data_IF_720523703476
#
_entry.id   IF_720523703476
#
_cell.length_a   1.000
_cell.length_b   1.000
_cell.length_c   1.000
_cell.angle_alpha   90.00
_cell.angle_beta   90.00
_cell.angle_gamma   90.00
#
_symmetry.space_group_name_H-M   'P 1'
#
loop_
_entity.id
_entity.type
_entity.pdbx_description
1 polymer ?
#
# COMPACT_ATOMS: atom_id res chain seq x y z
N UNK A 1 -13.23 -29.83 5.06
CA UNK A 1 -14.03 -28.84 3.90
C UNK A 1 -13.20 -28.18 3.22
N UNK A 2 -13.55 -28.44 1.70
CA UNK A 2 -13.22 -27.65 0.77
C UNK A 2 -13.97 -26.79 0.15
N UNK A 3 -13.72 -25.27 0.00
CA UNK A 3 -14.61 -24.43 -0.32
C UNK A 3 -14.10 -24.21 -1.71
N UNK A 4 -15.00 -24.59 -2.75
CA UNK A 4 -15.02 -24.20 -3.91
C UNK A 4 -14.86 -22.50 -4.15
N UNK A 5 -13.57 -21.88 -4.71
CA UNK A 5 -13.48 -20.62 -4.87
C UNK A 5 -12.87 -19.79 -6.39
N UNK A 6 -13.30 -18.76 -7.03
CA UNK A 6 -12.61 -18.43 -8.19
C UNK A 6 -11.70 -16.64 -7.86
N UNK A 7 -10.98 -16.42 -7.83
CA UNK A 7 -10.75 -15.00 -7.48
C UNK A 7 -10.04 -14.38 -8.68
N UNK A 8 -10.47 -13.33 -9.27
CA UNK A 8 -9.91 -13.31 -10.41
C UNK A 8 -10.07 -11.44 -10.26
N UNK A 9 -8.72 -11.14 -11.25
CA UNK A 9 -8.39 -9.39 -11.30
C UNK A 9 -8.63 -8.90 -12.51
N UNK A 10 -9.86 -8.11 -12.51
CA UNK A 10 -9.93 -7.51 -13.81
C UNK A 10 -9.70 -6.01 -14.01
N UNK A 11 -9.74 -4.96 -15.31
CA UNK A 11 -10.07 -3.65 -14.96
C UNK A 11 -11.84 -3.28 -14.57
N UNK A 12 -11.34 -2.48 -13.92
CA UNK A 12 -13.25 -1.77 -14.09
C UNK A 12 -13.93 -1.26 -15.24
N UNK A 13 -15.33 -1.75 -15.40
CA UNK A 13 -15.41 -1.43 -16.74
C UNK A 13 -16.30 -0.34 -16.46
N UNK A 14 -15.96 0.72 -16.90
CA UNK A 14 -16.81 2.48 -16.92
C UNK A 14 -17.03 3.05 -18.14
N UNK A 15 -17.70 3.82 -18.23
CA UNK A 15 -17.98 4.77 -19.52
C UNK A 15 -18.18 6.16 -19.35
N UNK A 16 -17.77 7.10 -19.74
CA UNK A 16 -18.21 8.71 -19.61
C UNK A 16 -19.08 8.93 -21.15
N UNK A 17 -19.60 9.58 -20.91
CA UNK A 17 -20.50 9.46 -22.29
C UNK A 17 -21.13 8.34 -23.17
N UNK A 18 -20.96 7.60 -22.84
CA UNK A 18 -21.05 6.19 -23.53
C UNK A 18 -19.81 5.77 -24.30
N UNK A 19 -19.16 5.98 -24.36
CA UNK A 19 -17.24 5.98 -24.28
C UNK A 19 -16.54 5.00 -23.35
N UNK A 20 -15.95 4.14 -23.35
CA UNK A 20 -15.17 3.30 -22.41
C UNK A 20 -14.08 4.12 -21.43
N UNK A 21 -13.94 4.30 -20.86
CA UNK A 21 -13.06 4.77 -20.25
C UNK A 21 -11.42 3.81 -20.08
N UNK A 22 -10.75 4.27 -20.73
CA UNK A 22 -9.48 3.47 -20.87
C UNK A 22 -8.28 3.51 -20.28
N UNK A 23 -8.16 4.59 -19.49
CA UNK A 23 -6.97 5.27 -19.34
C UNK A 23 -7.16 5.40 -17.57
N UNK A 24 -6.10 5.08 -16.69
CA UNK A 24 -6.20 5.43 -15.56
C UNK A 24 -7.17 4.61 -14.82
N UNK A 25 -7.84 3.26 -15.15
CA UNK A 25 -8.60 2.41 -14.72
C UNK A 25 -8.58 1.37 -13.54
N UNK A 26 -9.69 1.79 -12.72
CA UNK A 26 -9.27 0.70 -11.49
C UNK A 26 -8.97 -0.53 -11.67
N UNK A 27 -8.20 -1.38 -10.90
CA UNK A 27 -8.08 -2.70 -10.68
C UNK A 27 -8.86 -3.19 -9.59
N UNK A 28 -9.67 -3.86 -9.62
CA UNK A 28 -10.73 -4.84 -9.42
C UNK A 28 -10.25 -6.01 -8.92
N UNK A 29 -10.40 -6.50 -7.92
CA UNK A 29 -10.53 -8.43 -7.19
C UNK A 29 -11.60 -8.70 -7.05
N UNK A 30 -12.25 -9.82 -7.94
CA UNK A 30 -13.68 -9.86 -7.43
C UNK A 30 -13.60 -11.85 -6.86
N UNK A 31 -13.84 -12.58 -6.23
CA UNK A 31 -13.84 -13.15 -5.26
C UNK A 31 -15.29 -13.91 -5.71
N UNK A 32 -15.51 -15.52 -6.30
CA UNK A 32 -16.66 -15.95 -6.10
C UNK A 32 -16.66 -17.17 -5.44
N UNK A 33 -17.44 -17.39 -4.85
CA UNK A 33 -17.81 -18.95 -4.00
C UNK A 33 -19.43 -19.19 -3.50
N UNK A 34 -19.56 -20.71 -3.75
CA UNK A 34 -20.99 -20.76 -3.09
C UNK A 34 -22.31 -20.06 -3.48
N UNK A 35 -21.86 -20.00 -5.10
CA UNK A 35 -22.78 -18.59 -5.90
C UNK A 35 -23.12 -17.27 -5.74
N UNK A 36 -21.73 -16.87 -4.71
CA UNK A 36 -21.78 -15.65 -3.80
C UNK A 36 -20.92 -14.93 -4.91
N UNK A 37 -20.87 -13.30 -5.44
CA UNK A 37 -19.72 -12.78 -5.51
C UNK A 37 -19.06 -11.34 -4.71
N UNK A 38 -18.10 -11.35 -4.55
CA UNK A 38 -18.11 -10.23 -3.68
C UNK A 38 -16.41 -9.53 -4.41
N UNK A 39 -16.74 -8.03 -4.34
CA UNK A 39 -15.80 -6.64 -5.31
C UNK A 39 -14.81 -6.50 -3.80
N UNK A 40 -13.60 -6.42 -4.35
CA UNK A 40 -13.07 -5.39 -3.17
C UNK A 40 -11.97 -4.60 -4.63
N UNK A 41 -11.56 -3.33 -3.90
CA UNK A 41 -11.04 -2.49 -4.73
C UNK A 41 -9.68 -3.00 -3.81
N UNK A 42 -8.40 -2.79 -5.24
CA UNK A 42 -7.34 -3.09 -4.53
C UNK A 42 -6.56 -1.55 -4.32
N UNK A 43 -6.52 -0.48 -4.68
CA UNK A 43 -6.17 0.83 -4.67
C UNK A 43 -5.37 1.02 -5.95
N UNK A 44 -5.13 -0.22 -6.80
CA UNK A 44 -4.34 0.19 -8.22
C UNK A 44 -4.94 0.95 -9.35
N UNK A 45 -4.44 1.39 -9.72
CA UNK A 45 -5.04 2.04 -11.08
C UNK A 45 -4.29 1.84 -12.80
N UNK A 46 -3.98 1.51 -13.92
CA UNK A 46 -3.72 1.28 -14.88
C UNK A 46 -4.18 1.63 -16.31
N UNK A 47 -4.04 1.87 -17.25
CA UNK A 47 -4.33 1.98 -18.59
C UNK A 47 -4.87 0.97 -18.99
N UNK A 48 -6.02 0.17 -19.90
CA UNK A 48 -6.14 -0.64 -20.53
C UNK A 48 -5.28 -1.29 -21.34
N UNK A 49 -4.67 -0.78 -21.92
CA UNK A 49 -3.51 -1.10 -23.06
C UNK A 49 -2.20 -1.38 -22.09
N UNK A 50 -2.06 -1.20 -20.60
CA UNK A 50 -0.44 -1.89 -19.98
C UNK A 50 -1.31 -2.99 -19.08
N UNK A 51 -2.27 -3.87 -19.35
CA UNK A 51 -3.60 -4.74 -18.59
C UNK A 51 -3.19 -5.71 -19.60
N UNK A 52 -2.86 -7.11 -18.76
CA UNK A 52 -3.05 -8.41 -19.93
C UNK A 52 -4.20 -8.48 -18.70
N UNK A 53 -5.27 -9.17 -19.60
CA UNK A 53 -6.34 -9.64 -18.95
C UNK A 53 -6.12 -11.27 -18.60
N UNK A 54 -5.48 -12.34 -20.13
CA UNK A 54 -5.41 -13.23 -19.59
C UNK A 54 -4.51 -13.54 -18.46
N UNK A 55 -3.48 -13.24 -18.59
CA UNK A 55 -2.36 -13.60 -16.97
C UNK A 55 -3.38 -12.51 -15.60
N UNK A 56 -4.12 -11.41 -16.11
CA UNK A 56 -4.93 -10.53 -15.03
C UNK A 56 -3.48 -10.23 -14.32
N UNK A 57 -3.07 -9.94 -15.29
CA UNK A 57 -1.45 -8.78 -14.31
C UNK A 57 -1.19 -7.81 -15.42
N UNK A 58 -0.34 -6.67 -14.60
CA UNK A 58 0.28 -5.82 -15.36
C UNK A 58 1.33 -5.82 -16.04
N UNK A 59 1.12 -5.53 -17.70
CA UNK A 59 2.46 -5.88 -18.73
C UNK A 59 4.28 -5.97 -18.04
N UNK A 60 4.82 -6.16 -17.79
CA UNK A 60 5.95 -6.12 -17.55
C UNK A 60 6.51 -4.70 -18.23
N UNK A 61 7.98 -3.77 -17.38
CA UNK A 61 8.13 -2.55 -17.88
C UNK A 61 6.87 -1.67 -17.75
N UNK A 62 6.05 -1.79 -17.78
CA UNK A 62 4.93 -0.69 -17.77
C UNK A 62 4.87 0.10 -15.63
N UNK A 63 4.50 1.36 -16.08
CA UNK A 63 4.24 2.16 -15.06
C UNK A 63 2.82 2.41 -14.77
N UNK A 64 2.02 2.94 -13.65
CA UNK A 64 0.55 3.41 -13.46
C UNK A 64 1.03 4.98 -13.73
N UNK A 65 -0.10 5.41 -13.69
CA UNK A 65 -0.26 7.69 -13.29
C UNK A 65 0.87 8.13 -12.28
N UNK A 66 0.53 7.20 -10.90
CA UNK A 66 1.75 7.45 -10.29
C UNK A 66 3.18 6.75 -9.56
N UNK A 67 3.89 6.95 -10.79
CA UNK A 67 4.95 5.69 -11.10
C UNK A 67 4.93 4.60 -10.34
N UNK A 68 4.37 3.94 -10.11
CA UNK A 68 4.64 2.21 -9.61
C UNK A 68 4.91 1.48 -10.38
N UNK A 69 5.61 0.52 -10.40
CA UNK A 69 6.47 -0.59 -11.66
C UNK A 69 5.47 -1.47 -11.56
N UNK A 70 5.30 -2.28 -12.96
CA UNK A 70 4.08 -3.41 -13.36
C UNK A 70 4.46 -4.76 -11.81
N UNK A 71 6.20 -4.25 -11.33
CA UNK A 71 6.45 -5.30 -10.55
C UNK A 71 5.94 -5.25 -9.15
N UNK A 72 6.08 -4.00 -8.80
CA UNK A 72 5.57 -3.76 -7.57
C UNK A 72 4.04 -4.15 -7.23
N UNK A 73 3.29 -3.39 -8.37
CA UNK A 73 1.67 -4.08 -8.45
C UNK A 73 1.41 -5.05 -8.61
N UNK A 74 1.97 -6.68 -9.29
CA UNK A 74 1.97 -7.30 -9.20
C UNK A 74 2.07 -8.49 -8.16
N UNK A 75 2.84 -8.23 -7.47
CA UNK A 75 3.29 -8.37 -5.73
C UNK A 75 2.32 -8.27 -5.16
N UNK A 76 1.93 -7.17 -5.46
CA UNK A 76 0.43 -6.62 -3.97
C UNK A 76 -0.73 -7.42 -4.59
N UNK A 77 -0.92 -7.76 -5.89
CA UNK A 77 -2.12 -8.29 -6.63
C UNK A 77 -1.77 -9.78 -6.10
N UNK A 78 -0.68 -10.70 -6.00
CA UNK A 78 -0.40 -11.80 -5.53
C UNK A 78 -0.46 -11.58 -3.93
N UNK A 79 -0.33 -10.90 -3.65
CA UNK A 79 -0.21 -10.68 -2.31
C UNK A 79 -1.79 -10.96 -1.51
N UNK A 80 -2.65 -9.94 -2.38
CA UNK A 80 -4.33 -9.90 -2.05
C UNK A 80 -4.74 -11.21 -2.42
N UNK A 81 -4.69 -12.20 -3.69
CA UNK A 81 -4.66 -13.39 -3.65
C UNK A 81 -4.66 -14.20 -2.80
N UNK A 82 -3.29 -14.30 -1.99
CA UNK A 82 -2.95 -15.04 -0.96
C UNK A 82 -3.28 -15.14 0.23
N UNK A 83 -3.71 -14.03 0.58
CA UNK A 83 -4.77 -13.20 1.69
C UNK A 83 -6.08 -14.37 1.82
N UNK A 84 -6.57 -13.69 0.80
CA UNK A 84 -8.13 -14.31 0.52
C UNK A 84 -7.86 -16.01 0.62
N UNK A 85 -6.83 -16.53 -0.01
CA UNK A 85 -6.56 -18.05 -0.13
C UNK A 85 -6.44 -18.08 1.51
N UNK A 86 -5.79 -17.24 2.46
CA UNK A 86 -5.66 -18.02 3.74
C UNK A 86 -6.75 -17.77 4.52
N UNK A 87 -7.82 -16.89 4.23
CA UNK A 87 -9.01 -16.84 5.10
C UNK A 87 -9.77 -17.77 4.72
N UNK A 88 -10.18 -18.11 3.65
CA UNK A 88 -11.16 -19.21 3.02
C UNK A 88 -10.04 -20.57 3.81
N UNK A 89 -9.17 -20.01 4.38
CA UNK A 89 -8.29 -21.60 4.72
C UNK A 89 -8.37 -21.88 6.27
N UNK A 90 -8.44 -20.71 6.95
CA UNK A 90 -9.21 -20.82 7.89
C UNK A 90 -10.56 -21.51 8.35
N UNK A 91 -11.62 -20.83 7.17
CA UNK A 91 -13.06 -21.58 7.48
C UNK A 91 -13.00 -22.48 7.45
N UNK A 92 -12.22 -23.10 6.46
CA UNK A 92 -12.35 -24.58 5.77
C UNK A 92 -11.66 -25.89 6.93
N UNK A 93 -10.88 -25.13 7.77
CA UNK A 93 -10.43 -25.84 8.95
C UNK A 93 -11.43 -25.75 10.08
N UNK A 94 -11.98 -24.80 10.37
CA UNK A 94 -13.20 -24.93 11.41
C UNK A 94 -14.63 -25.34 10.97
N UNK A 95 -14.31 -25.87 9.55
CA UNK A 95 -15.67 -26.54 8.94
C UNK A 95 -16.81 -25.79 8.47
N UNK A 96 -16.65 -24.54 8.87
CA UNK A 96 -17.83 -23.62 8.36
C UNK A 96 -17.62 -22.79 7.00
N UNK A 97 -19.08 -22.74 6.51
CA UNK A 97 -19.23 -21.83 5.16
C UNK A 97 -19.03 -20.57 5.68
N UNK A 98 -18.51 -19.28 5.21
CA UNK A 98 -18.67 -17.91 5.19
C UNK A 98 -19.34 -17.74 4.74
N UNK A 99 -19.89 -16.39 5.35
CA UNK A 99 -20.60 -15.07 4.52
C UNK A 99 -19.95 -14.27 4.40
N UNK A 100 -20.25 -13.59 2.83
CA UNK A 100 -20.05 -12.19 1.90
C UNK A 100 -19.27 -11.61 3.30
N UNK A 101 -20.04 -11.01 4.14
CA UNK A 101 -19.64 -10.01 5.05
C UNK A 101 -18.89 -10.55 6.41
N UNK A 102 -18.17 -11.74 6.55
CA UNK A 102 -17.56 -12.22 7.34
C UNK A 102 -15.81 -12.35 6.21
N UNK A 103 -16.28 -12.52 4.87
CA UNK A 103 -14.75 -12.53 4.45
C UNK A 103 -14.77 -11.09 3.81
N UNK A 104 -15.45 -10.46 3.59
CA UNK A 104 -15.15 -8.61 3.86
C UNK A 104 -14.42 -8.34 4.97
N UNK A 105 -14.74 -8.49 6.47
CA UNK A 105 -14.50 -8.31 7.37
C UNK A 105 -13.06 -8.66 8.08
N UNK A 106 -12.90 -9.95 7.43
CA UNK A 106 -11.77 -10.41 7.84
C UNK A 106 -10.31 -9.75 6.45
N UNK A 107 -10.90 -9.37 5.43
CA UNK A 107 -9.46 -8.68 4.75
C UNK A 107 -9.70 -7.67 5.32
N UNK A 108 -10.69 -6.90 5.65
CA UNK A 108 -10.12 -5.57 5.87
C UNK A 108 -9.22 -4.59 7.25
N UNK A 109 -10.05 -6.07 8.65
CA UNK A 109 -9.12 -6.10 9.30
C UNK A 109 -7.72 -6.42 9.42
N UNK A 110 -7.24 -7.30 7.64
CA UNK A 110 -5.85 -7.46 7.68
C UNK A 110 -5.51 -6.49 6.88
N UNK A 111 -6.09 -5.35 6.69
CA UNK A 111 -5.56 -4.26 5.75
C UNK A 111 -5.38 -2.93 6.92
N UNK A 112 -6.70 -3.11 7.91
CA UNK A 112 -6.72 -1.98 9.20
C UNK A 112 -4.88 -2.04 9.83
N UNK A 113 -5.10 -3.01 10.01
CA UNK A 113 -4.05 -3.51 11.18
C UNK A 113 -2.68 -3.43 10.13
N UNK A 114 -2.13 -3.72 9.46
CA UNK A 114 -1.26 -2.91 8.29
C UNK A 114 -0.88 -1.53 8.12
N UNK A 115 -2.14 -1.02 8.24
CA UNK A 115 -2.53 0.63 8.16
C UNK A 115 -2.05 1.41 9.30
N UNK A 116 -2.24 0.76 10.45
CA UNK A 116 -1.78 0.70 11.75
C UNK A 116 -0.33 0.83 12.28
N UNK A 117 0.19 -0.39 11.71
CA UNK A 117 1.33 -0.60 11.95
C UNK A 117 2.59 0.35 11.10
N UNK A 118 1.86 0.82 9.76
CA UNK A 118 3.04 1.72 8.89
C UNK A 118 2.52 3.11 9.50
N UNK A 119 1.60 3.41 10.31
CA UNK A 119 1.37 4.76 10.70
C UNK A 119 2.03 5.19 11.71
N UNK A 120 2.31 3.98 12.63
CA UNK A 120 3.18 3.82 13.93
C UNK A 120 4.27 3.25 14.02
N UNK A 121 5.15 2.62 12.67
CA UNK A 121 6.71 3.22 12.78
C UNK A 121 6.88 4.71 12.55
N UNK A 122 6.81 5.34 13.91
CA UNK A 122 7.80 6.48 13.71
C UNK A 122 8.72 6.67 13.17
N UNK A 123 8.53 7.71 12.19
CA UNK A 123 10.24 8.40 11.62
C UNK A 123 10.79 8.89 12.87
N UNK A 124 11.40 7.99 13.73
CA UNK A 124 11.78 8.16 14.94
C UNK A 124 13.56 8.92 14.58
N UNK A 125 13.38 9.62 13.59
CA UNK A 125 14.34 9.84 13.57
C UNK A 125 14.04 11.31 14.40
N UNK A 126 14.34 11.48 15.66
CA UNK A 126 14.32 12.97 16.08
C UNK A 126 14.98 13.56 15.41
N UNK A 127 13.84 14.91 14.85
CA UNK A 127 15.16 16.21 13.94
C UNK A 127 16.16 16.26 14.51
N UNK A 128 16.29 16.58 15.88
CA UNK A 128 17.56 16.61 17.28
C UNK A 128 18.53 15.65 17.18
N UNK A 129 18.06 14.62 16.86
CA UNK A 129 19.49 13.58 16.92
C UNK A 129 20.27 13.47 15.72
N UNK A 130 18.98 13.45 14.30
CA UNK A 130 19.90 13.44 13.52
C UNK A 130 20.99 14.98 12.79
N UNK A 131 19.99 15.51 13.20
CA UNK A 131 20.80 17.05 13.24
C UNK A 131 22.42 17.16 14.35
N UNK A 132 22.13 16.70 15.37
CA UNK A 132 23.66 16.54 16.01
C UNK A 132 24.14 15.67 15.46
N UNK A 133 24.30 14.16 14.96
CA UNK A 133 24.99 13.58 14.18
C UNK A 133 25.95 14.14 12.54
N UNK A 134 24.84 15.05 11.98
CA UNK A 134 25.14 15.84 10.97
C UNK A 134 25.89 17.24 11.45
N UNK A 135 26.17 17.41 12.27
CA UNK A 135 26.71 18.16 12.61
C UNK A 135 28.06 17.97 13.47
N UNK A 136 28.47 16.51 13.95
CA UNK A 136 29.54 15.89 14.28
C UNK A 136 30.44 15.65 13.19
N UNK A 137 29.24 15.16 12.43
CA UNK A 137 30.25 14.25 11.07
C UNK A 137 30.65 15.51 10.02
N UNK A 138 29.90 16.90 9.57
CA UNK A 138 30.30 17.54 9.24
C UNK A 138 31.38 18.54 9.44
N UNK A 139 31.38 18.76 10.85
CA UNK A 139 32.72 19.23 11.42
C UNK A 139 33.52 18.97 11.48
N UNK A 140 33.86 17.80 12.13
CA UNK A 140 34.75 16.25 11.48
C UNK A 140 35.59 16.47 10.44
N UNK A 141 34.88 16.01 8.93
CA UNK A 141 35.62 16.28 7.78
C UNK A 141 35.66 17.95 7.35
N UNK A 142 34.94 18.82 7.82
CA UNK A 142 35.51 20.01 7.75
C UNK A 142 36.36 21.21 8.41
N UNK A 143 36.48 20.51 9.38
CA UNK A 143 37.72 20.76 10.76
C UNK A 143 37.21 21.86 11.14
N UNK A 144 36.04 22.02 11.47
CA UNK A 144 35.34 23.19 11.93
C UNK A 144 35.55 23.68 13.85
N UNK A 145 35.85 25.07 13.86
CA UNK A 145 36.24 25.48 15.50
C UNK A 145 35.29 25.45 16.52
N UNK A 146 35.56 25.34 17.27
CA UNK A 146 35.21 25.34 18.78
C UNK A 146 33.78 26.42 18.87
N UNK A 147 33.73 27.60 18.22
CA UNK A 147 33.24 28.81 18.21
C UNK A 147 32.19 28.25 17.14
N UNK A 148 32.20 27.12 16.02
CA UNK A 148 31.29 26.93 14.94
C UNK A 148 30.80 26.24 15.54
N UNK A 149 30.65 25.01 16.06
CA UNK A 149 29.66 24.64 17.40
C UNK A 149 29.06 24.76 18.30
N UNK A 150 29.72 26.01 19.15
CA UNK A 150 28.61 27.43 19.66
C UNK A 150 27.75 27.81 19.01
N UNK A 151 27.86 28.30 17.71
CA UNK A 151 26.98 29.10 17.18
C UNK A 151 25.86 28.01 16.39
N UNK A 152 26.14 26.90 16.09
CA UNK A 152 25.31 25.95 15.82
C UNK A 152 24.33 25.32 16.61
N UNK A 153 24.94 25.15 17.21
CA UNK A 153 24.01 24.40 19.16
C UNK A 153 22.75 25.83 19.54
N UNK A 154 23.23 27.22 19.64
CA UNK A 154 22.36 28.42 19.55
C UNK A 154 20.97 28.38 18.65
N UNK A 155 21.15 27.89 17.81
CA UNK A 155 20.21 28.20 16.48
C UNK A 155 18.86 26.92 17.19
N UNK A 156 19.44 25.86 18.04
CA UNK A 156 18.41 25.34 18.63
C UNK A 156 17.61 25.10 19.72
N UNK A 157 18.04 26.81 20.53
CA UNK A 157 17.11 27.16 21.55
C UNK A 157 15.91 28.20 21.56
N UNK A 158 15.75 28.82 20.25
CA UNK A 158 14.92 29.38 20.14
C UNK A 158 13.62 29.01 19.65
N UNK A 159 12.93 28.54 20.76
CA UNK A 159 11.12 27.97 20.76
C UNK A 159 10.57 28.87 19.93
N UNK A 160 9.64 28.46 19.19
CA UNK A 160 8.39 29.07 18.44
C UNK A 160 7.52 29.73 19.41
N UNK A 161 7.96 31.33 19.49
CA UNK A 161 7.26 31.87 20.04
C UNK A 161 5.40 31.80 19.91
N UNK A 162 4.73 31.14 20.96
CA UNK A 162 3.35 31.64 20.72
C UNK A 162 2.72 32.94 20.78
N UNK A 163 2.42 33.55 19.33
CA UNK A 163 1.67 34.43 19.14
C UNK A 163 0.10 34.19 19.69
N UNK A 164 -0.33 34.68 20.20
CA UNK A 164 -1.66 34.89 20.53
C UNK A 164 -2.34 35.48 20.20
#
# INVERSE_FOLDING_TARGET
MNIKRNIIFSLESRKKNGVPIVENVPIRMRVIFASQRIEFTTGYRIDAAKWDADKQRVKPGCTNKLKQSASEINTDLLRYYTEIQNIFKEFEVQGTMPTTAQVKEAFNNLHSEKREEEQQKPLTFAPMEVFGEFIKECGTQNGWSDATYEKLSLIHISEPRDTR
#
